data_IF_838762039677
#
_entry.id   IF_838762039677
#
_cell.length_a   1.000
_cell.length_b   1.000
_cell.length_c   1.000
_cell.angle_alpha   90.00
_cell.angle_beta   90.00
_cell.angle_gamma   90.00
#
_symmetry.space_group_name_H-M   'P 1'
#
loop_
_entity.id
_entity.type
_entity.pdbx_description
1 polymer ?
#
# COMPACT_ATOMS: atom_id res chain seq x y z
N UNK A 1 21.84 1.39 -19.30
CA UNK A 1 19.81 1.35 -20.33
C UNK A 1 19.52 1.13 -18.81
N UNK A 2 17.86 1.63 -18.64
CA UNK A 2 16.98 1.90 -17.69
C UNK A 2 17.17 1.14 -16.45
N UNK A 3 16.69 1.67 -15.31
CA UNK A 3 16.43 1.51 -14.05
C UNK A 3 15.22 0.36 -14.32
N UNK A 4 15.75 -0.69 -13.33
CA UNK A 4 14.97 -1.84 -12.87
C UNK A 4 13.80 -1.27 -11.99
N UNK A 5 12.64 -1.19 -12.82
CA UNK A 5 11.58 -0.57 -12.50
C UNK A 5 10.72 -1.96 -11.86
N UNK A 6 10.64 -2.42 -10.80
CA UNK A 6 10.38 -3.49 -9.85
C UNK A 6 8.40 -3.75 -10.00
N UNK A 7 8.97 -5.01 -10.88
CA UNK A 7 7.79 -5.38 -11.52
C UNK A 7 6.03 -5.45 -10.63
N UNK A 8 5.44 -4.75 -10.53
CA UNK A 8 3.95 -4.54 -9.84
C UNK A 8 3.21 -6.06 -10.25
N UNK A 9 3.12 -7.05 -9.30
CA UNK A 9 2.71 -8.01 -9.77
C UNK A 9 1.16 -8.02 -9.13
N UNK A 10 0.14 -7.74 -10.51
CA UNK A 10 -1.02 -7.96 -9.97
C UNK A 10 -1.61 -6.25 -10.68
N UNK A 11 -3.20 -6.30 -9.95
CA UNK A 11 -4.08 -5.20 -10.19
C UNK A 11 -4.81 -5.19 -9.02
N UNK A 12 -5.27 -3.67 -8.37
CA UNK A 12 -5.49 -3.43 -6.95
C UNK A 12 -6.71 -3.45 -6.97
N UNK A 13 -7.73 -3.99 -6.88
CA UNK A 13 -8.94 -4.33 -6.85
C UNK A 13 -10.08 -2.85 -6.61
N UNK A 14 -10.89 -2.86 -7.61
CA UNK A 14 -11.61 -1.63 -7.83
C UNK A 14 -12.30 -1.03 -6.64
N UNK A 15 -12.60 -1.75 -5.69
CA UNK A 15 -13.31 -1.30 -4.33
C UNK A 15 -12.50 -0.71 -2.95
N UNK A 16 -11.74 0.50 -3.02
CA UNK A 16 -12.01 0.72 -1.74
C UNK A 16 -10.59 0.91 -0.60
N UNK A 17 -10.43 -0.47 -0.58
CA UNK A 17 -9.72 -0.78 0.59
C UNK A 17 -8.51 -2.10 0.37
N UNK A 18 -7.52 -1.84 0.53
CA UNK A 18 -6.40 -3.11 0.68
C UNK A 18 -5.51 -3.13 2.22
N UNK A 19 -5.65 -4.51 2.32
CA UNK A 19 -4.69 -4.94 3.31
C UNK A 19 -2.98 -4.48 3.64
N UNK A 20 -2.53 -4.01 4.82
CA UNK A 20 -1.44 -3.57 4.13
C UNK A 20 0.02 -4.73 3.73
N UNK A 21 -0.58 -5.92 4.51
CA UNK A 21 -0.07 -7.17 3.94
C UNK A 21 -0.05 -7.40 2.60
N UNK A 22 -1.33 -7.54 1.81
CA UNK A 22 -1.41 -7.37 0.47
C UNK A 22 -0.78 -6.46 -0.08
N UNK A 23 -0.72 -5.15 0.42
CA UNK A 23 -0.52 -4.23 -0.46
C UNK A 23 1.47 -4.13 -0.17
N UNK A 24 1.99 -5.16 0.72
CA UNK A 24 2.90 -5.46 0.78
C UNK A 24 3.45 -6.52 -0.49
N UNK A 25 3.31 -7.58 -0.56
CA UNK A 25 2.74 -8.17 -1.46
C UNK A 25 3.13 -7.30 -2.75
N UNK A 26 1.71 -6.64 -3.22
CA UNK A 26 1.51 -6.16 -4.52
C UNK A 26 3.15 -4.82 -5.01
N UNK A 27 3.38 -4.17 -3.66
CA UNK A 27 4.75 -3.58 -4.25
C UNK A 27 6.48 -4.49 -3.92
N UNK A 28 5.87 -5.61 -3.57
CA UNK A 28 7.03 -6.58 -3.41
C UNK A 28 8.04 -5.83 -2.09
N UNK A 29 7.45 -5.33 -1.23
CA UNK A 29 8.08 -4.88 0.06
C UNK A 29 7.97 -5.56 1.68
N UNK A 30 8.53 -5.25 2.52
CA UNK A 30 8.38 -6.00 3.45
C UNK A 30 7.01 -4.64 3.95
N UNK A 31 5.87 -5.72 4.65
CA UNK A 31 4.92 -5.04 5.32
C UNK A 31 5.26 -3.94 6.07
N UNK A 32 6.03 -4.37 7.49
CA UNK A 32 6.95 -3.05 8.48
C UNK A 32 7.03 -2.17 7.50
N UNK A 33 7.66 -1.52 6.76
CA UNK A 33 7.84 -0.89 5.86
C UNK A 33 6.98 -0.03 4.89
N UNK A 34 5.22 -0.80 4.57
CA UNK A 34 4.51 -0.09 4.79
C UNK A 34 3.38 0.41 5.65
N UNK A 35 3.58 -0.35 6.52
CA UNK A 35 2.95 0.36 7.80
C UNK A 35 3.77 1.70 8.32
N UNK A 36 5.27 1.97 8.45
CA UNK A 36 5.73 2.72 8.70
C UNK A 36 5.50 3.64 7.57
N UNK A 37 5.44 3.83 6.10
CA UNK A 37 5.01 4.59 5.12
C UNK A 37 3.67 5.49 5.31
N UNK A 38 2.39 4.31 5.73
CA UNK A 38 1.57 4.76 6.03
C UNK A 38 1.08 5.69 7.24
N UNK A 39 1.79 5.66 8.09
CA UNK A 39 1.80 6.06 9.24
C UNK A 39 2.52 7.70 8.89
N UNK A 40 3.80 7.69 7.93
CA UNK A 40 4.82 9.18 7.81
C UNK A 40 4.09 9.65 7.41
N UNK A 41 3.12 8.88 6.18
CA UNK A 41 2.04 9.60 5.39
C UNK A 41 1.08 10.30 5.91
N UNK A 42 1.01 9.86 6.90
CA UNK A 42 -0.47 9.95 7.78
C UNK A 42 -2.02 9.60 6.80
N UNK A 43 -1.55 8.24 6.13
CA UNK A 43 -3.00 7.85 5.52
C UNK A 43 -3.84 7.20 6.14
N UNK A 44 -4.95 7.19 6.21
CA UNK A 44 -6.26 7.15 6.65
C UNK A 44 -6.09 5.46 7.09
N UNK A 45 -6.56 4.52 8.13
CA UNK A 45 -6.50 3.13 8.26
C UNK A 45 -7.57 3.21 9.05
N UNK A 46 -8.08 1.72 8.78
CA UNK A 46 -9.06 0.77 9.87
C UNK A 46 -8.21 -0.10 10.44
N UNK A 47 -8.29 -0.79 11.38
CA UNK A 47 -7.95 -1.88 12.21
C UNK A 47 -8.66 -2.81 12.17
N UNK A 48 -8.85 -3.88 11.53
CA UNK A 48 -9.60 -5.18 11.80
C UNK A 48 -9.40 -6.57 12.46
N UNK A 49 -9.32 -7.07 13.38
CA UNK A 49 -8.78 -8.12 13.80
C UNK A 49 -7.16 -8.42 13.70
N UNK A 50 -6.83 -6.95 13.99
CA UNK A 50 -5.22 -6.82 13.77
C UNK A 50 -4.59 -6.60 12.36
N UNK A 51 -5.51 -6.48 11.78
CA UNK A 51 -5.12 -6.32 10.19
C UNK A 51 -5.40 -4.48 10.14
N UNK A 52 -4.71 -4.54 8.81
CA UNK A 52 -4.80 -2.88 8.81
C UNK A 52 -5.55 -2.83 7.50
N UNK A 53 -6.10 -2.06 7.04
CA UNK A 53 -6.88 -1.63 6.00
C UNK A 53 -7.21 -0.44 5.54
N UNK A 54 -6.51 0.11 3.90
CA UNK A 54 -5.87 1.44 3.99
C UNK A 54 -6.28 1.37 2.55
N UNK A 55 -7.10 2.85 2.55
CA UNK A 55 -7.43 2.99 1.51
C UNK A 55 -7.19 3.25 -0.49
N UNK A 56 -7.11 2.39 -1.03
CA UNK A 56 -6.32 2.81 -1.76
C UNK A 56 -6.21 3.77 -2.71
N UNK A 57 -7.46 4.98 -2.90
CA UNK A 57 -7.34 6.27 -3.69
C UNK A 57 -6.63 6.65 -2.67
N UNK A 58 -6.66 7.25 -1.13
CA UNK A 58 -6.06 7.62 -0.19
C UNK A 58 -4.22 7.72 -0.60
N UNK A 59 -4.07 6.55 -0.77
CA UNK A 59 -2.39 5.99 -0.88
C UNK A 59 -2.05 6.26 -2.10
N UNK A 60 -3.33 6.10 -3.40
CA UNK A 60 -2.56 6.94 -4.63
C UNK A 60 -2.51 8.39 -4.77
N UNK A 61 -3.42 9.09 -3.76
CA UNK A 61 -3.05 10.43 -3.69
C UNK A 61 -1.94 10.88 -2.76
N UNK A 62 -1.40 10.28 -2.49
CA UNK A 62 0.04 10.55 -1.26
C UNK A 62 1.02 9.97 -2.40
N UNK A 63 0.69 8.95 -2.90
CA UNK A 63 2.07 8.80 -3.87
C UNK A 63 2.49 8.89 -4.87
N UNK A 64 1.42 10.13 -5.36
CA UNK A 64 1.47 10.96 -6.53
C UNK A 64 2.10 12.47 -6.43
N UNK A 65 2.30 12.76 -4.63
CA UNK A 65 2.95 14.10 -5.01
C UNK A 65 4.31 13.68 -3.99
#
# INVERSE_FOLDING_TARGET
MSKNEEEIIGYLPEKRWISAEQLALYLNVNKDTVKRNIERLGIARVVIAGKWLVSIADFEMVARK
#
